data_IF_606130726544
#
_entry.id   IF_606130726544
#
_cell.length_a   1.000
_cell.length_b   1.000
_cell.length_c   1.000
_cell.angle_alpha   90.00
_cell.angle_beta   90.00
_cell.angle_gamma   90.00
#
_symmetry.space_group_name_H-M   'P 1'
#
loop_
_entity.id
_entity.type
_entity.pdbx_description
1 polymer ?
#
# COMPACT_ATOMS: atom_id res chain seq x y z
N UNK A 1 3.77 -6.79 -9.16
CA UNK A 1 3.14 -5.38 -9.37
C UNK A 1 2.62 -5.55 -10.95
N UNK A 2 1.32 -5.29 -10.74
CA UNK A 2 0.51 -5.11 -12.20
C UNK A 2 0.31 -3.77 -12.50
N UNK A 3 0.15 -3.26 -13.77
CA UNK A 3 0.07 -1.83 -14.53
C UNK A 3 -1.06 -2.25 -15.17
N UNK A 4 -2.05 -1.07 -15.19
CA UNK A 4 -3.63 -1.43 -15.90
C UNK A 4 -3.95 0.32 -16.36
N UNK A 5 -3.36 0.87 -17.23
CA UNK A 5 -3.50 2.28 -17.87
C UNK A 5 -2.23 3.00 -17.01
N UNK A 6 -3.18 3.68 -16.20
CA UNK A 6 -2.30 4.77 -15.03
C UNK A 6 -2.49 4.33 -13.71
N UNK A 7 -2.83 3.31 -13.04
CA UNK A 7 -2.19 2.10 -12.03
C UNK A 7 -1.05 1.69 -11.61
N UNK A 8 -0.73 1.38 -10.86
CA UNK A 8 0.27 0.48 -10.48
C UNK A 8 -0.50 -0.55 -9.04
N UNK A 9 -0.69 -1.84 -9.48
CA UNK A 9 -1.10 -2.15 -8.34
C UNK A 9 -0.12 -3.24 -7.70
N UNK A 10 0.00 -3.42 -6.65
CA UNK A 10 1.38 -3.82 -5.79
C UNK A 10 0.79 -4.39 -4.04
N UNK A 11 1.90 -5.16 -3.60
CA UNK A 11 1.34 -5.67 -2.26
C UNK A 11 2.28 -5.35 -1.66
N UNK A 12 2.95 -5.75 -0.60
CA UNK A 12 3.85 -5.46 0.40
C UNK A 12 4.34 -6.96 1.76
N UNK A 13 5.01 -6.38 3.13
CA UNK A 13 4.97 -7.36 3.84
C UNK A 13 4.27 -6.42 5.02
N UNK A 14 3.75 -4.97 5.12
CA UNK A 14 3.29 -4.25 5.40
C UNK A 14 2.53 -3.16 5.81
N UNK A 15 1.61 -2.75 6.39
CA UNK A 15 0.63 -1.38 6.08
C UNK A 15 0.45 -1.00 7.39
N UNK A 16 0.83 0.45 7.54
CA UNK A 16 0.99 1.02 8.85
C UNK A 16 0.33 2.89 8.67
N UNK A 17 -0.27 3.37 9.68
CA UNK A 17 -0.62 4.63 9.34
C UNK A 17 0.95 5.55 8.52
N UNK A 18 1.93 4.89 8.27
CA UNK A 18 2.99 5.87 8.09
C UNK A 18 2.76 5.28 6.65
N UNK A 19 2.69 4.19 5.86
CA UNK A 19 2.72 3.75 4.67
C UNK A 19 2.71 2.37 4.33
N UNK A 20 3.37 1.91 2.82
CA UNK A 20 3.63 0.52 2.71
C UNK A 20 4.60 -0.04 3.01
N UNK A 21 4.85 -1.20 3.73
CA UNK A 21 7.20 -1.40 4.08
C UNK A 21 6.72 -2.90 2.80
N UNK A 22 8.31 -2.66 1.92
CA UNK A 22 8.75 -3.70 1.29
C UNK A 22 10.10 -4.18 2.13
N UNK A 23 10.01 -5.83 1.47
CA UNK A 23 11.35 -6.56 1.83
C UNK A 23 12.83 -6.68 0.58
N UNK A 24 11.80 -6.40 -0.39
CA UNK A 24 12.81 -6.69 -1.34
C UNK A 24 13.68 -5.34 -2.04
N UNK A 25 14.43 -4.99 -1.90
CA UNK A 25 14.92 -3.53 -2.39
C UNK A 25 15.24 -3.35 -3.97
N UNK A 26 15.88 -4.23 -4.34
CA UNK A 26 15.47 -4.39 -6.43
C UNK A 26 13.91 -3.92 -6.39
N UNK A 27 13.39 -4.94 -5.90
CA UNK A 27 11.99 -4.95 -6.62
C UNK A 27 11.37 -3.61 -6.24
N UNK A 28 11.27 -3.12 -4.60
CA UNK A 28 11.06 -1.83 -4.42
C UNK A 28 11.48 -0.43 -4.73
N UNK A 29 12.75 -0.42 -5.21
CA UNK A 29 13.48 0.71 -6.04
C UNK A 29 12.74 0.51 -7.69
N UNK A 30 12.61 -0.27 -8.12
CA UNK A 30 11.91 -0.58 -9.34
C UNK A 30 10.60 0.10 -9.24
N UNK A 31 9.61 -0.81 -8.57
CA UNK A 31 8.14 -0.15 -8.47
C UNK A 31 8.30 1.29 -8.08
N UNK A 32 9.23 1.78 -7.56
CA UNK A 32 9.10 3.15 -6.89
C UNK A 32 9.10 4.00 -7.98
N UNK A 33 10.04 3.39 -9.09
CA UNK A 33 10.65 3.90 -10.35
C UNK A 33 9.19 4.38 -11.38
N UNK A 34 8.68 3.20 -11.45
CA UNK A 34 7.41 3.40 -11.96
C UNK A 34 6.36 3.79 -11.26
N UNK A 35 6.21 3.71 -10.51
CA UNK A 35 5.16 4.54 -9.34
C UNK A 35 5.22 6.21 -10.06
N UNK A 36 6.10 6.31 -9.91
CA UNK A 36 6.71 7.86 -10.29
C UNK A 36 6.03 8.38 -11.57
N UNK A 37 6.12 7.23 -12.46
CA UNK A 37 5.43 7.44 -14.23
C UNK A 37 4.11 7.40 -14.25
N UNK A 38 3.46 6.44 -13.40
CA UNK A 38 2.19 6.63 -13.33
C UNK A 38 1.02 6.97 -12.78
N UNK A 39 1.66 7.26 -11.31
CA UNK A 39 1.18 8.34 -10.40
C UNK A 39 0.14 7.94 -9.57
N UNK A 40 -0.72 6.90 -9.63
CA UNK A 40 -1.65 5.99 -9.10
C UNK A 40 -1.17 4.92 -8.32
N UNK A 41 -1.75 4.60 -7.13
CA UNK A 41 -0.91 3.37 -6.38
C UNK A 41 -2.10 2.63 -5.81
N UNK A 42 -2.62 1.42 -6.15
CA UNK A 42 -3.38 0.63 -5.25
C UNK A 42 -2.48 -0.58 -4.75
N UNK A 43 -2.72 -0.62 -3.41
CA UNK A 43 -2.35 -1.41 -2.63
C UNK A 43 -3.08 -2.74 -2.27
N UNK A 44 -2.74 -3.73 -2.63
CA UNK A 44 -3.62 -5.60 -2.59
C UNK A 44 -2.91 -6.47 -1.30
N UNK A 45 -3.32 -5.91 0.18
CA UNK A 45 -2.19 -6.97 0.87
C UNK A 45 -3.71 -7.30 2.08
N UNK A 46 -3.58 -8.68 2.58
CA UNK A 46 -4.29 -9.71 3.62
C UNK A 46 -4.14 -8.06 4.27
N UNK A 47 -5.39 -9.05 5.66
CA UNK A 47 -5.44 -8.24 6.88
C UNK A 47 -4.47 -8.05 8.07
N UNK A 48 -3.43 -9.56 7.93
CA UNK A 48 -2.35 -9.80 8.91
C UNK A 48 -1.72 -8.66 8.70
N UNK A 49 -0.98 -8.08 7.57
CA UNK A 49 -0.41 -6.81 6.98
C UNK A 49 -0.64 -6.17 7.84
N UNK A 50 -1.41 -5.74 8.05
CA UNK A 50 -2.19 -4.43 8.45
C UNK A 50 -1.68 -4.04 9.96
N UNK A 51 -1.00 -3.21 10.37
CA UNK A 51 -0.25 -2.85 11.53
C UNK A 51 0.85 -3.25 11.50
N UNK A 52 1.97 -4.17 10.51
CA UNK A 52 3.04 -4.70 10.93
C UNK A 52 4.29 -4.09 9.91
N UNK A 53 5.32 -4.00 10.84
CA UNK A 53 6.05 -3.02 10.28
C UNK A 53 7.16 -4.19 9.34
N UNK A 54 7.34 -4.22 8.33
CA UNK A 54 8.43 -5.19 7.81
C UNK A 54 9.56 -4.52 6.52
N UNK A 55 10.78 -4.70 6.67
CA UNK A 55 11.52 -3.84 6.17
C UNK A 55 11.61 -2.40 5.58
N UNK A 56 11.52 -2.09 4.86
CA UNK A 56 11.48 -0.56 4.27
C UNK A 56 10.21 0.06 4.17
N UNK A 57 10.51 1.56 4.32
CA UNK A 57 8.99 2.36 3.73
C UNK A 57 9.50 2.57 2.04
N UNK A 58 8.05 1.73 1.46
CA UNK A 58 7.64 1.47 0.14
C UNK A 58 7.53 3.18 -0.30
N UNK A 59 6.01 3.21 0.00
CA UNK A 59 5.29 4.71 -0.04
C UNK A 59 5.02 5.16 1.17
N UNK A 60 4.45 6.15 1.59
CA UNK A 60 3.68 6.70 2.89
C UNK A 60 2.46 6.91 2.28
N UNK A 61 1.78 6.69 2.98
CA UNK A 61 -0.02 6.30 3.43
C UNK A 61 -0.99 7.62 2.31
N UNK A 62 0.07 8.68 2.37
CA UNK A 62 -0.80 9.87 1.32
C UNK A 62 -0.61 9.73 0.21
N UNK A 63 0.76 8.34 -0.82
CA UNK A 63 0.93 8.22 -1.79
C UNK A 63 -0.06 7.01 -2.36
N UNK A 64 -0.90 6.29 -1.16
CA UNK A 64 -1.90 5.08 -1.62
C UNK A 64 -2.99 6.04 -2.49
N UNK A 65 -3.47 5.45 -3.82
CA UNK A 65 -4.54 6.40 -3.35
C UNK A 65 -6.51 5.03 -3.46
N UNK A 66 -5.66 3.91 -3.34
CA UNK A 66 -7.09 2.47 -2.66
C UNK A 66 -6.25 1.69 -1.96
N UNK A 67 -6.16 1.41 -1.25
CA UNK A 67 -5.90 -0.08 -0.35
C UNK A 67 -7.52 -1.28 -0.26
N UNK A 68 -7.06 -2.47 -0.91
CA UNK A 68 -8.01 -3.67 -0.74
C UNK A 68 -7.51 -4.06 0.07
N UNK A 69 -8.14 -4.62 1.24
CA UNK A 69 -7.16 -5.99 2.37
C UNK A 69 -8.66 -6.46 2.71
N UNK A 70 -8.44 -7.35 3.77
CA UNK A 70 -9.53 -8.17 4.37
C UNK A 70 -10.62 -7.28 5.79
N UNK A 71 -11.78 -7.93 5.86
CA UNK A 71 -12.28 -7.44 6.75
C UNK A 71 -11.80 -7.36 8.24
N UNK A 72 -11.01 -8.23 8.68
CA UNK A 72 -10.90 -8.70 9.60
C UNK A 72 -9.25 -7.53 9.83
N UNK A 73 -9.00 -6.63 9.10
CA UNK A 73 -8.29 -5.55 9.49
C UNK A 73 -8.26 -4.91 10.42
N UNK A 74 -7.41 -4.32 10.49
CA UNK A 74 -7.48 -3.74 12.20
C UNK A 74 -8.09 -2.05 11.83
N UNK A 75 -9.29 -2.02 12.19
CA UNK A 75 -10.17 -1.03 11.71
C UNK A 75 -9.31 0.73 12.41
N UNK A 76 -8.76 0.69 13.37
CA UNK A 76 -8.51 2.24 13.55
C UNK A 76 -6.97 2.45 12.57
N UNK A 77 -6.45 1.20 12.13
CA UNK A 77 -5.62 1.87 11.15
C UNK A 77 -5.68 2.10 10.19
N UNK A 78 -7.15 1.32 9.55
CA UNK A 78 -7.85 1.83 8.14
C UNK A 78 -8.08 3.25 8.58
N UNK A 79 -8.69 3.31 9.56
CA UNK A 79 -9.60 5.15 9.83
C UNK A 79 -8.36 6.48 9.69
N UNK A 80 -6.79 5.51 10.39
CA UNK A 80 -6.17 6.60 10.02
C UNK A 80 -5.37 6.47 8.41
N UNK A 81 -5.39 5.88 7.87
CA UNK A 81 -5.44 5.88 6.32
C UNK A 81 -6.65 6.51 5.79
N UNK A 82 -7.76 6.54 5.57
CA UNK A 82 -8.73 6.93 5.25
C UNK A 82 -8.68 8.67 5.60
N UNK A 83 -8.02 9.08 6.96
CA UNK A 83 -7.70 10.35 7.08
C UNK A 83 -6.91 10.98 6.54
N UNK A 84 -6.15 10.23 5.51
CA UNK A 84 -4.39 10.62 4.40
C UNK A 84 -5.45 10.54 3.26
N UNK A 85 -6.33 10.41 3.03
CA UNK A 85 -6.62 10.29 1.80
C UNK A 85 -6.70 9.26 1.26
N UNK A 86 -6.90 7.97 1.62
CA UNK A 86 -6.96 6.29 0.96
C UNK A 86 -7.97 5.86 0.92
N UNK A 87 -8.62 5.46 -0.16
CA UNK A 87 -9.91 4.75 0.00
C UNK A 87 -9.44 3.55 0.43
N UNK A 88 -10.62 2.85 0.67
CA UNK A 88 -10.82 1.69 1.73
C UNK A 88 -11.59 0.63 1.05
N UNK A 89 -11.51 -0.33 0.37
CA UNK A 89 -12.19 -1.21 0.19
C UNK A 89 -11.94 -2.79 0.54
N UNK A 90 -12.51 -3.61 1.70
CA UNK A 90 -12.80 -4.58 2.30
C UNK A 90 -13.45 -5.63 1.40
N UNK A 91 -12.68 -7.02 1.67
CA UNK A 91 -13.29 -7.98 0.49
C UNK A 91 -13.18 -9.64 1.29
#
# INVERSE_FOLDING_TARGET
SLYAGHWMFTSGKGLTAEGLYKTDMLTAMAEQKMLSVVGKLVVLVDSSKIGERAGMLFSRADQIDMLITGKNANPEILQQLEAQGVSILRV
#
